data_IF_480031998352
#
_entry.id   IF_480031998352
#
_cell.length_a   1.000
_cell.length_b   1.000
_cell.length_c   1.000
_cell.angle_alpha   90.00
_cell.angle_beta   90.00
_cell.angle_gamma   90.00
#
_symmetry.space_group_name_H-M   'P 1'
#
loop_
_entity.id
_entity.type
_entity.pdbx_description
1 polymer ?
#
# COMPACT_ATOMS: atom_id res chain seq x y z
N UNK A 1 3.44 10.80 1.39
CA UNK A 1 4.86 11.79 1.15
C UNK A 1 5.37 11.59 -0.37
N UNK A 2 5.33 12.85 -0.82
CA UNK A 2 5.59 12.42 -2.70
C UNK A 2 6.36 11.95 -3.52
N UNK A 3 7.60 11.33 -3.04
CA UNK A 3 8.80 10.78 -3.14
C UNK A 3 9.67 10.08 -2.49
N UNK A 4 10.72 9.27 -3.05
CA UNK A 4 11.50 8.84 -2.14
C UNK A 4 12.33 9.82 -1.57
N UNK A 5 12.92 10.79 -2.19
CA UNK A 5 13.79 11.80 -1.40
C UNK A 5 12.60 12.76 -0.17
N UNK A 6 11.75 12.89 -0.38
CA UNK A 6 10.78 13.34 0.76
C UNK A 6 10.54 12.34 1.86
N UNK A 7 10.37 11.25 1.42
CA UNK A 7 10.21 10.13 1.97
C UNK A 7 11.83 10.27 3.44
N UNK A 8 12.52 10.12 2.70
CA UNK A 8 14.34 10.63 3.15
C UNK A 8 13.94 11.50 4.42
N UNK A 9 13.95 12.67 3.88
CA UNK A 9 13.88 14.07 4.58
C UNK A 9 12.93 13.89 5.90
N UNK A 10 11.72 13.16 5.68
CA UNK A 10 11.31 13.23 6.63
C UNK A 10 11.40 12.11 7.55
N UNK A 11 11.84 10.60 7.27
CA UNK A 11 12.25 9.74 8.03
C UNK A 11 13.65 10.37 8.91
N UNK A 12 14.11 10.94 8.13
CA UNK A 12 15.39 11.70 9.42
C UNK A 12 15.11 12.67 10.21
N UNK A 13 14.03 13.37 10.01
CA UNK A 13 13.58 13.93 11.28
C UNK A 13 12.76 13.50 12.14
N UNK A 14 12.07 12.35 11.96
CA UNK A 14 11.83 11.28 12.44
C UNK A 14 12.67 10.82 13.56
N UNK A 15 13.66 10.18 13.18
CA UNK A 15 14.89 10.01 13.85
C UNK A 15 15.74 10.96 14.65
N UNK A 16 15.84 11.79 14.33
CA UNK A 16 15.85 13.16 15.11
C UNK A 16 15.04 13.61 16.30
N UNK A 17 13.85 13.48 16.07
CA UNK A 17 12.98 12.95 17.19
C UNK A 17 13.07 12.09 18.14
N UNK A 18 14.06 11.12 17.84
CA UNK A 18 13.91 10.50 18.61
C UNK A 18 13.23 8.83 18.57
N UNK A 19 12.31 8.98 17.84
CA UNK A 19 11.92 7.52 16.98
C UNK A 19 12.89 6.62 16.76
N UNK A 20 12.57 5.32 15.84
CA UNK A 20 13.32 3.94 15.71
C UNK A 20 12.94 3.60 14.29
N UNK A 21 12.81 4.69 13.07
CA UNK A 21 11.85 4.31 11.75
C UNK A 21 12.67 3.38 10.93
N UNK A 22 11.47 2.09 10.41
CA UNK A 22 12.14 1.19 9.64
C UNK A 22 13.32 1.19 8.62
N UNK A 23 13.60 0.49 8.26
CA UNK A 23 14.21 0.49 6.89
C UNK A 23 13.35 0.68 5.78
N UNK A 24 13.38 1.36 4.44
CA UNK A 24 12.82 1.67 3.63
C UNK A 24 12.36 0.06 3.59
N UNK A 25 11.24 -0.29 3.11
CA UNK A 25 10.13 -1.65 2.52
C UNK A 25 9.65 -1.58 1.13
N UNK A 26 9.88 -2.39 0.04
CA UNK A 26 9.54 -2.30 -0.79
C UNK A 26 7.59 -2.73 -0.71
N UNK A 27 6.54 -2.00 -1.37
CA UNK A 27 5.86 -2.66 -1.50
C UNK A 27 4.95 -2.78 -2.55
N UNK A 28 5.89 -2.78 -3.76
CA UNK A 28 5.63 -2.64 -5.29
C UNK A 28 5.01 -1.79 -5.89
N UNK A 29 3.92 -1.41 -5.52
CA UNK A 29 3.29 -0.11 -5.48
C UNK A 29 3.52 0.84 -5.22
N UNK A 30 3.98 1.48 -4.01
CA UNK A 30 4.50 2.82 -3.14
C UNK A 30 6.06 1.67 -1.95
N UNK A 31 6.55 2.84 -1.71
CA UNK A 31 7.63 2.48 -0.67
C UNK A 31 7.06 3.07 0.62
N UNK A 32 7.82 2.02 2.01
CA UNK A 32 7.09 2.37 3.07
C UNK A 32 8.28 2.28 3.94
N UNK A 33 8.07 3.36 5.03
CA UNK A 33 8.46 3.29 6.44
C UNK A 33 8.42 3.48 7.67
N UNK A 34 7.72 2.78 8.61
CA UNK A 34 6.79 2.50 9.78
C UNK A 34 7.56 3.13 10.83
N UNK A 35 7.33 3.72 11.44
CA UNK A 35 7.65 3.91 13.08
C UNK A 35 6.14 4.03 14.21
N UNK A 36 6.45 3.71 15.45
CA UNK A 36 5.60 4.73 16.21
C UNK A 36 5.77 6.23 16.59
N UNK A 37 4.81 6.28 17.00
CA UNK A 37 4.91 7.89 17.85
C UNK A 37 4.64 8.20 19.25
N UNK A 38 4.58 9.18 19.70
CA UNK A 38 4.93 8.91 21.28
C UNK A 38 3.78 8.44 21.96
N UNK A 39 2.26 8.46 21.54
CA UNK A 39 0.94 8.00 21.80
C UNK A 39 1.15 6.45 21.54
N UNK A 40 1.98 5.77 20.81
CA UNK A 40 1.76 4.33 20.71
C UNK A 40 0.98 3.92 19.30
N UNK A 41 0.69 4.63 18.21
CA UNK A 41 0.08 4.57 16.95
C UNK A 41 1.35 4.71 16.33
N UNK A 42 1.02 3.18 15.37
CA UNK A 42 1.52 3.08 14.25
C UNK A 42 1.63 4.15 13.02
N UNK A 43 2.74 4.73 12.53
CA UNK A 43 2.65 5.70 11.07
C UNK A 43 3.42 5.11 10.47
N UNK A 44 3.24 5.15 9.29
CA UNK A 44 4.13 5.13 7.63
C UNK A 44 4.01 6.20 7.35
N UNK A 45 5.17 6.27 6.71
CA UNK A 45 5.98 7.27 5.47
C UNK A 45 5.42 6.12 4.18
N UNK A 46 4.41 6.80 3.04
CA UNK A 46 3.84 6.04 1.86
C UNK A 46 4.39 7.02 1.25
N UNK A 47 5.30 6.24 -0.15
CA UNK A 47 5.30 7.04 -1.36
C UNK A 47 4.26 7.58 -2.19
N UNK A 48 3.86 8.32 -2.84
CA UNK A 48 2.69 8.61 -3.49
C UNK A 48 2.63 7.58 -5.05
N UNK A 49 4.01 7.43 -5.46
CA UNK A 49 4.23 6.72 -6.79
C UNK A 49 4.98 5.40 -6.60
N UNK A 50 5.11 4.64 -7.21
CA UNK A 50 4.26 4.66 -8.71
C UNK A 50 2.84 4.09 -8.55
N UNK A 51 2.13 3.23 -7.47
CA UNK A 51 0.63 3.56 -7.48
C UNK A 51 0.59 2.02 -8.32
N UNK A 52 -0.99 1.72 -8.52
CA UNK A 52 -1.57 0.75 -8.67
C UNK A 52 -1.54 -0.09 -10.66
N UNK A 53 -1.61 1.10 -10.69
CA UNK A 53 -1.65 1.31 -12.18
C UNK A 53 -0.18 0.41 -12.85
N UNK A 54 0.31 0.13 -12.29
CA UNK A 54 1.83 -0.84 -12.73
C UNK A 54 1.93 -1.69 -13.11
N UNK A 55 0.96 -2.58 -12.82
CA UNK A 55 0.50 -4.03 -13.27
C UNK A 55 -0.99 -4.33 -13.62
N UNK A 56 -1.76 -3.21 -13.84
CA UNK A 56 -3.51 -3.41 -13.65
C UNK A 56 -3.77 -2.43 -14.98
N UNK A 57 -4.98 -2.64 -15.41
CA UNK A 57 -5.38 -1.86 -16.42
C UNK A 57 -6.68 -0.84 -15.18
N UNK A 58 -6.23 0.72 -15.27
CA UNK A 58 -6.64 1.65 -14.54
C UNK A 58 -7.99 1.27 -14.75
N UNK A 59 -8.51 0.90 -15.79
CA UNK A 59 -10.49 0.68 -15.60
C UNK A 59 -10.95 -0.91 -15.33
N UNK A 60 -10.01 -1.04 -14.58
CA UNK A 60 -10.03 -3.05 -14.41
C UNK A 60 -9.36 -2.76 -12.98
N UNK A 61 -8.82 -2.03 -12.20
CA UNK A 61 -8.18 -2.08 -11.01
C UNK A 61 -9.23 -3.04 -9.84
N UNK A 62 -8.11 -3.76 -9.04
CA UNK A 62 -8.81 -4.59 -8.14
C UNK A 62 -9.85 -5.89 -8.62
N UNK A 63 -9.96 -5.81 -9.63
CA UNK A 63 -11.09 -7.21 -10.55
C UNK A 63 -10.31 -8.70 -10.54
N UNK A 64 -8.44 -8.43 -10.53
CA UNK A 64 -7.72 -9.81 -10.28
C UNK A 64 -6.69 -10.29 -8.99
N UNK A 65 -6.49 -11.17 -8.36
CA UNK A 65 -5.74 -11.45 -7.68
C UNK A 65 -4.51 -10.98 -8.49
N UNK A 66 -3.62 -9.68 -8.09
CA UNK A 66 -2.37 -9.50 -8.51
C UNK A 66 -1.12 -9.88 -7.10
N UNK A 67 -0.39 -10.93 -7.56
CA UNK A 67 0.93 -11.01 -7.07
C UNK A 67 2.38 -9.86 -6.79
N UNK A 68 2.90 -9.83 -6.06
CA UNK A 68 4.19 -8.78 -6.46
C UNK A 68 5.51 -9.80 -6.92
N UNK A 69 6.14 -9.53 -7.65
CA UNK A 69 6.96 -10.37 -8.96
C UNK A 69 7.48 -11.70 -8.07
N UNK A 70 7.80 -11.41 -6.72
CA UNK A 70 8.52 -12.18 -5.74
C UNK A 70 7.61 -13.59 -5.41
N UNK A 71 6.70 -13.27 -5.13
CA UNK A 71 5.07 -13.82 -4.68
C UNK A 71 4.84 -15.04 -5.99
N UNK A 72 4.63 -14.57 -7.31
CA UNK A 72 4.30 -14.68 -8.59
C UNK A 72 5.03 -16.66 -8.54
N UNK A 73 5.53 -17.24 -8.21
CA UNK A 73 5.92 -18.65 -8.28
C UNK A 73 4.98 -19.46 -7.50
N UNK A 74 4.33 -18.70 -6.25
CA UNK A 74 3.62 -19.53 -5.15
C UNK A 74 2.60 -19.42 -5.19
N UNK A 75 1.85 -19.04 -6.87
CA UNK A 75 0.59 -18.21 -6.93
C UNK A 75 -0.31 -19.78 -6.90
N UNK A 76 0.10 -20.73 -7.07
CA UNK A 76 -1.04 -21.77 -6.91
C UNK A 76 -1.34 -22.05 -5.01
N UNK A 77 -0.23 -22.16 -4.42
CA UNK A 77 -0.52 -22.56 -2.92
C UNK A 77 -1.61 -21.53 -2.55
N UNK A 78 -1.33 -19.45 -3.11
CA UNK A 78 -1.52 -18.48 -2.32
C UNK A 78 -3.23 -18.82 -2.71
N UNK A 79 -3.46 -19.15 -4.04
CA UNK A 79 -4.83 -18.90 -4.11
C UNK A 79 -5.87 -20.45 -3.62
N UNK A 80 -4.91 -21.60 -3.79
CA UNK A 80 -5.79 -22.58 -2.30
C UNK A 80 -6.11 -22.40 -1.61
N UNK A 81 -5.22 -20.99 -0.52
CA UNK A 81 -6.08 -21.43 0.44
C UNK A 81 -7.13 -20.11 1.04
N UNK A 82 -6.92 -18.66 -0.29
CA UNK A 82 -7.42 -17.79 -0.49
C UNK A 82 -9.17 -17.57 -0.30
N UNK A 83 -10.24 -17.59 0.54
CA UNK A 83 -11.42 -17.99 0.66
C UNK A 83 -12.05 -16.85 -0.56
N UNK A 84 -13.15 -17.26 -1.47
CA UNK A 84 -13.57 -16.69 -2.70
C UNK A 84 -14.64 -15.47 -1.68
N UNK A 85 -14.29 -14.23 -2.55
CA UNK A 85 -14.59 -12.90 -2.25
C UNK A 85 -15.46 -12.85 -3.18
N UNK A 86 -16.91 -12.48 -3.03
CA UNK A 86 -17.73 -12.15 -3.26
C UNK A 86 -17.99 -10.48 -2.78
N UNK A 87 -18.17 -9.62 -4.24
CA UNK A 87 -18.07 -7.91 -4.53
C UNK A 87 -19.84 -7.83 -3.78
N UNK A 88 -20.14 -7.45 -2.95
CA UNK A 88 -21.42 -6.81 -2.52
C UNK A 88 -21.58 -6.09 -3.55
N UNK A 89 -23.46 -6.34 -3.56
CA UNK A 89 -23.92 -5.67 -5.19
C UNK A 89 -23.57 -3.66 -4.75
N UNK A 90 -22.71 -3.47 -5.73
CA UNK A 90 -22.43 -1.60 -5.74
C UNK A 90 -24.19 -1.12 -5.74
N UNK A 91 -24.35 -0.59 -4.39
CA UNK A 91 -24.94 0.36 -4.55
C UNK A 91 -24.74 1.47 -5.14
N UNK A 92 -25.26 1.98 -6.43
CA UNK A 92 -25.11 3.31 -7.12
C UNK A 92 -25.36 4.48 -6.26
N UNK A 93 -24.64 5.12 -5.56
CA UNK A 93 -24.91 6.43 -4.87
C UNK A 93 -24.96 6.95 -5.92
N UNK A 94 -26.66 7.38 -5.94
CA UNK A 94 -26.82 8.43 -6.75
C UNK A 94 -26.60 10.07 -6.53
N UNK A 95 -26.11 10.49 -7.11
CA UNK A 95 -25.43 11.68 -7.54
C UNK A 95 -27.22 12.64 -6.72
N UNK A 96 -28.09 12.46 -6.49
CA UNK A 96 -29.07 13.37 -6.47
C UNK A 96 -29.49 13.52 -4.82
N UNK A 97 -28.67 13.06 -4.10
CA UNK A 97 -28.40 12.93 -2.60
C UNK A 97 -27.70 13.80 -2.45
N UNK A 98 -27.59 15.49 -3.15
CA UNK A 98 -26.50 16.13 -2.35
C UNK A 98 -27.37 17.77 -2.29
#
# INVERSE_FOLDING_TARGET
VDDEKHQDEVRTRVREGGSRPTPVIDRFWFKSVYFPEPGGVLFELATEGPGFAVDEDPQHLGESLVLPPWLKPERASIEAVLPRLTMPASEKISAQDR
#
